data_IF_108312577892
#
_entry.id   IF_108312577892
#
_cell.length_a   1.000
_cell.length_b   1.000
_cell.length_c   1.000
_cell.angle_alpha   90.00
_cell.angle_beta   90.00
_cell.angle_gamma   90.00
#
_symmetry.space_group_name_H-M   'P 1'
#
loop_
_entity.id
_entity.type
_entity.pdbx_description
1 polymer ?
#
# COMPACT_ATOMS: atom_id res chain seq x y z
N UNK A 1 18.33 10.77 25.06
CA UNK A 1 17.85 9.94 23.53
C UNK A 1 17.70 11.39 22.80
N UNK A 2 18.11 11.66 21.98
CA UNK A 2 17.82 13.18 21.47
C UNK A 2 16.93 12.97 20.52
N UNK A 3 15.76 14.27 20.17
CA UNK A 3 14.52 13.97 19.85
C UNK A 3 14.87 13.70 18.57
N UNK A 4 15.90 13.97 17.92
CA UNK A 4 16.42 13.31 16.95
C UNK A 4 16.66 11.79 16.56
N UNK A 5 16.57 11.01 17.46
CA UNK A 5 16.88 10.06 17.56
C UNK A 5 15.69 9.07 17.36
N UNK A 6 14.42 9.92 17.89
CA UNK A 6 13.13 9.64 17.58
C UNK A 6 12.41 9.81 16.80
N UNK A 7 12.88 10.61 15.98
CA UNK A 7 12.15 10.98 14.47
C UNK A 7 12.73 10.31 13.46
N UNK A 8 14.36 10.07 13.37
CA UNK A 8 14.81 8.49 13.09
C UNK A 8 14.13 7.38 11.79
N UNK A 9 13.44 6.93 12.73
CA UNK A 9 12.61 5.75 11.93
C UNK A 9 10.94 6.56 11.34
N UNK A 10 11.08 7.42 11.81
CA UNK A 10 9.58 7.79 11.20
C UNK A 10 9.94 8.69 9.31
N UNK A 11 11.20 9.24 9.62
CA UNK A 11 11.60 10.21 8.16
C UNK A 11 10.92 9.20 6.84
N UNK A 12 11.08 7.80 7.00
CA UNK A 12 10.54 7.56 5.42
C UNK A 12 9.01 6.79 5.74
N UNK A 13 8.53 6.93 6.76
CA UNK A 13 6.78 6.99 6.59
C UNK A 13 6.39 8.70 6.17
N UNK A 14 7.08 9.52 6.81
CA UNK A 14 6.43 10.82 6.31
C UNK A 14 7.10 11.15 4.76
N UNK A 15 8.21 10.94 4.49
CA UNK A 15 8.40 11.05 3.45
C UNK A 15 7.38 10.11 2.16
N UNK A 16 7.23 8.69 2.38
CA UNK A 16 6.02 8.22 1.83
C UNK A 16 5.09 8.86 1.46
N UNK A 17 4.59 9.42 2.78
CA UNK A 17 2.74 10.57 3.07
C UNK A 17 3.23 11.62 1.63
N UNK A 18 4.05 12.36 1.80
CA UNK A 18 4.57 13.61 1.19
C UNK A 18 4.72 13.34 -0.40
N UNK A 19 5.54 12.03 -0.84
CA UNK A 19 5.51 11.88 -2.29
C UNK A 19 3.88 11.31 -2.87
N UNK A 20 2.86 10.69 -1.62
CA UNK A 20 1.79 10.70 -2.20
C UNK A 20 1.16 11.71 -1.93
N UNK A 21 1.18 12.38 -1.31
CA UNK A 21 0.58 13.96 -1.47
C UNK A 21 0.84 14.66 -2.83
N UNK A 22 2.26 14.99 -2.91
CA UNK A 22 2.65 15.28 -3.87
C UNK A 22 1.86 14.48 -5.62
N UNK A 23 2.28 13.78 -5.52
CA UNK A 23 1.22 12.72 -7.11
C UNK A 23 -0.13 12.91 -6.69
N UNK A 24 -1.01 13.01 -5.98
CA UNK A 24 -2.38 13.48 -5.50
C UNK A 24 -2.39 14.75 -5.89
N UNK A 25 -1.89 15.70 -5.44
CA UNK A 25 -2.34 16.96 -6.06
C UNK A 25 -1.91 17.38 -7.42
N UNK A 26 -0.98 16.45 -7.99
CA UNK A 26 -0.43 16.63 -9.49
C UNK A 26 -1.76 16.49 -10.24
N UNK A 27 -2.13 15.22 -9.93
CA UNK A 27 -3.40 14.42 -10.70
C UNK A 27 -4.40 15.13 -10.34
N UNK A 28 -5.24 15.29 -8.93
CA UNK A 28 -6.13 16.50 -8.81
C UNK A 28 -5.90 18.21 -9.67
N UNK A 29 -5.04 18.38 -9.61
CA UNK A 29 -5.13 19.96 -9.86
C UNK A 29 -4.68 20.23 -11.65
N UNK A 30 -3.69 19.18 -12.02
CA UNK A 30 -3.86 19.33 -13.43
C UNK A 30 -4.60 18.46 -13.75
N UNK A 31 -5.32 17.22 -13.41
CA UNK A 31 -5.62 16.45 -14.34
C UNK A 31 -4.69 15.72 -15.78
N UNK A 32 -5.45 15.06 -16.81
CA UNK A 32 -4.39 14.32 -17.69
C UNK A 32 -3.27 15.25 -18.19
N UNK A 33 -3.32 16.75 -18.20
CA UNK A 33 -2.26 17.25 -18.54
C UNK A 33 -0.80 17.13 -17.93
N UNK A 34 -1.07 16.98 -16.82
CA UNK A 34 0.01 16.61 -15.73
C UNK A 34 0.55 15.49 -15.37
N UNK A 35 -0.63 14.26 -15.75
CA UNK A 35 -0.50 13.05 -15.44
C UNK A 35 0.99 12.40 -16.02
N UNK A 36 1.66 12.80 -16.87
CA UNK A 36 3.15 12.11 -17.20
C UNK A 36 3.96 13.34 -16.22
N UNK A 37 3.85 13.85 -15.82
CA UNK A 37 4.75 14.62 -14.48
C UNK A 37 4.64 13.93 -13.32
N UNK A 38 3.09 13.64 -13.06
CA UNK A 38 2.66 12.50 -11.77
C UNK A 38 3.38 11.16 -11.81
N UNK A 39 3.05 10.50 -13.45
CA UNK A 39 3.94 9.14 -13.95
C UNK A 39 6.00 9.15 -12.76
N UNK A 40 6.53 10.47 -13.69
CA UNK A 40 7.60 10.82 -13.63
C UNK A 40 7.83 10.58 -11.96
N UNK A 41 7.01 11.68 -11.30
CA UNK A 41 7.57 11.44 -10.26
C UNK A 41 6.50 10.23 -9.43
N UNK A 42 6.19 9.82 -9.55
CA UNK A 42 6.11 8.43 -9.11
C UNK A 42 6.90 7.44 -9.38
N UNK A 43 7.59 7.67 -10.97
CA UNK A 43 8.40 6.51 -11.06
C UNK A 43 9.76 6.36 -10.06
N UNK A 44 10.04 8.19 -9.64
CA UNK A 44 11.44 8.12 -9.01
C UNK A 44 11.20 7.89 -7.54
N UNK A 45 9.44 8.10 -7.39
CA UNK A 45 9.51 7.22 -5.70
C UNK A 45 9.31 6.03 -5.73
N UNK A 46 8.96 5.17 -6.13
CA UNK A 46 8.84 3.89 -6.50
C UNK A 46 10.22 3.14 -6.65
N UNK A 47 11.47 3.48 -7.28
CA UNK A 47 12.59 3.36 -7.64
C UNK A 47 13.45 3.82 -6.34
N UNK A 48 13.22 5.05 -5.73
CA UNK A 48 13.76 5.53 -4.14
C UNK A 48 13.58 4.39 -3.41
N UNK A 49 12.40 4.20 -3.24
CA UNK A 49 11.64 2.89 -2.28
C UNK A 49 12.65 1.94 -2.21
N UNK A 50 13.14 1.39 -3.42
CA UNK A 50 13.69 -0.06 -3.69
C UNK A 50 12.91 -0.99 -3.55
N UNK A 51 11.62 -1.20 -4.24
CA UNK A 51 10.37 -2.39 -3.83
C UNK A 51 11.22 -3.55 -4.34
N UNK A 52 11.63 -4.23 -4.29
CA UNK A 52 11.57 -5.45 -4.27
C UNK A 52 10.56 -6.58 -4.02
N UNK A 53 10.07 -6.85 -5.01
CA UNK A 53 8.60 -7.90 -4.62
C UNK A 53 7.50 -7.45 -4.18
N UNK A 54 7.29 -6.08 -4.42
CA UNK A 54 5.96 -5.03 -3.90
C UNK A 54 5.29 -4.60 -5.25
N UNK A 55 6.12 -4.58 -6.37
CA UNK A 55 5.08 -4.09 -7.61
C UNK A 55 4.39 -5.18 -7.66
N UNK A 56 4.26 -6.31 -8.12
CA UNK A 56 3.12 -7.29 -7.84
C UNK A 56 1.56 -6.47 -7.25
N UNK A 57 2.02 -6.56 -5.55
CA UNK A 57 0.46 -6.00 -5.35
C UNK A 57 0.45 -4.89 -5.84
N UNK A 58 1.10 -3.78 -5.90
CA UNK A 58 0.91 -2.18 -6.72
C UNK A 58 0.74 -2.62 -7.76
N UNK A 59 0.47 -3.52 -8.86
CA UNK A 59 -0.17 -3.25 -9.77
C UNK A 59 -0.88 -3.88 -9.54
N UNK A 60 -1.77 -4.90 -8.70
CA UNK A 60 -2.51 -5.93 -9.14
C UNK A 60 -3.57 -4.91 -8.15
N UNK A 61 -3.50 -4.63 -6.92
CA UNK A 61 -4.48 -3.73 -6.16
C UNK A 61 -4.45 -2.43 -7.14
N UNK A 62 -3.37 -1.73 -7.65
CA UNK A 62 -4.13 -0.51 -8.55
C UNK A 62 -4.64 -0.94 -9.61
N UNK A 63 -4.70 -2.27 -10.54
CA UNK A 63 -5.67 -2.76 -11.61
C UNK A 63 -7.07 -2.94 -11.16
N UNK A 64 -7.09 -3.56 -9.81
CA UNK A 64 -8.51 -3.76 -9.33
C UNK A 64 -9.00 -2.28 -8.73
N UNK A 65 -8.48 -1.09 -8.57
CA UNK A 65 -9.08 -0.04 -8.10
C UNK A 65 -9.50 0.66 -9.47
N UNK A 66 -8.91 0.13 -10.71
CA UNK A 66 -8.65 1.08 -11.72
C UNK A 66 -10.00 0.55 -12.73
N UNK A 67 -10.43 -0.42 -12.49
CA UNK A 67 -11.15 -1.65 -12.84
C UNK A 67 -12.71 -1.28 -12.18
N UNK A 68 -12.35 -0.77 -10.60
CA UNK A 68 -13.85 -0.79 -10.03
C UNK A 68 -14.33 1.11 -10.07
N UNK A 69 -13.48 2.21 -10.16
CA UNK A 69 -13.75 3.50 -10.56
C UNK A 69 -14.28 3.44 -12.21
N UNK A 70 -13.33 2.40 -13.10
CA UNK A 70 -14.17 2.25 -14.68
C UNK A 70 -15.66 1.95 -14.72
N UNK A 71 -15.60 1.20 -13.47
CA UNK A 71 -17.24 1.04 -13.74
C UNK A 71 -18.26 1.33 -12.80
N UNK A 72 -17.74 2.61 -11.83
CA UNK A 72 -18.99 3.90 -11.43
C UNK A 72 -18.50 4.85 -13.14
N UNK A 73 -17.48 4.75 -13.42
CA UNK A 73 -17.68 5.87 -14.75
C UNK A 73 -19.08 5.32 -15.75
N UNK A 74 -18.54 4.01 -16.19
CA UNK A 74 -19.58 3.56 -17.49
C UNK A 74 -20.78 3.19 -16.64
N UNK A 75 -21.32 3.61 -15.13
CA UNK A 75 -22.41 3.38 -14.72
C UNK A 75 -22.91 4.70 -14.79
N UNK A 76 -22.43 5.61 -14.92
CA UNK A 76 -22.60 7.25 -14.96
C UNK A 76 -22.67 7.75 -13.69
N UNK A 77 -21.79 6.89 -12.58
CA UNK A 77 -21.72 7.89 -11.30
C UNK A 77 -20.45 8.55 -11.11
N UNK A 78 -19.68 8.49 -11.90
CA UNK A 78 -18.45 9.55 -12.17
C UNK A 78 -18.75 10.19 -13.86
N UNK A 79 -18.49 11.24 -13.76
CA UNK A 79 -17.84 11.57 -14.90
C UNK A 79 -16.93 12.80 -15.77
N UNK A 80 -16.39 12.42 -16.05
CA UNK A 80 -14.81 13.19 -16.15
C UNK A 80 -15.04 14.17 -17.83
N UNK A 81 -15.08 15.42 -17.20
CA UNK A 81 -14.70 16.07 -18.60
C UNK A 81 -14.05 16.31 -19.54
N UNK A 82 -12.57 16.38 -18.75
CA UNK A 82 -11.45 16.72 -19.84
C UNK A 82 -10.70 15.00 -19.78
N UNK A 83 -10.97 14.45 -20.42
CA UNK A 83 -10.49 12.93 -20.17
C UNK A 83 -9.83 13.36 -22.16
N UNK A 84 -8.37 12.78 -21.64
CA UNK A 84 -7.92 12.79 -22.74
C UNK A 84 -8.17 11.44 -23.99
N UNK A 85 -8.95 10.37 -23.50
CA UNK A 85 -9.22 9.47 -24.30
C UNK A 85 -11.07 9.15 -23.91
N UNK A 86 -11.95 10.07 -24.08
CA UNK A 86 -13.03 10.03 -23.70
C UNK A 86 -14.19 8.94 -24.23
N UNK A 87 -14.09 8.21 -25.40
CA UNK A 87 -14.48 7.22 -25.71
C UNK A 87 -14.34 6.07 -25.22
N UNK A 88 -13.05 5.66 -24.06
CA UNK A 88 -12.67 4.49 -23.94
C UNK A 88 -13.69 3.75 -22.59
N UNK A 89 -13.96 2.93 -22.22
CA UNK A 89 -14.36 2.26 -20.70
C UNK A 89 -13.45 2.54 -19.43
N UNK A 90 -12.45 3.16 -19.45
CA UNK A 90 -11.23 3.06 -18.72
C UNK A 90 -11.79 4.88 -18.04
N UNK A 91 -11.07 4.78 -16.72
CA UNK A 91 -10.89 6.29 -16.03
C UNK A 91 -9.64 7.30 -16.82
N UNK A 92 -9.77 8.07 -16.71
CA UNK A 92 -8.66 9.35 -16.95
C UNK A 92 -6.93 8.80 -16.59
N UNK A 93 -6.31 9.14 -17.12
CA UNK A 93 -4.89 8.51 -16.81
C UNK A 93 -3.83 9.17 -15.05
N UNK A 94 -4.79 10.39 -14.87
CA UNK A 94 -4.70 11.19 -13.77
C UNK A 94 -4.49 9.91 -12.44
N UNK A 95 -5.94 9.69 -12.90
CA UNK A 95 -6.83 8.87 -12.15
C UNK A 95 -6.34 7.23 -11.59
N UNK A 96 -5.78 7.03 -12.99
CA UNK A 96 -4.92 5.28 -13.05
C UNK A 96 -3.59 5.64 -12.10
N UNK A 97 -2.56 6.86 -12.22
CA UNK A 97 -1.47 7.08 -11.45
C UNK A 97 -1.83 7.57 -10.44
N UNK A 98 -3.14 7.80 -9.68
CA UNK A 98 -3.26 7.84 -8.09
C UNK A 98 -3.43 6.44 -7.80
N UNK A 99 -3.89 5.87 -8.80
CA UNK A 99 -4.47 4.32 -7.87
C UNK A 99 -2.97 4.05 -7.72
N UNK A 100 -1.94 4.18 -8.84
CA UNK A 100 -0.66 3.53 -8.26
C UNK A 100 0.01 3.73 -6.99
N UNK A 101 -0.08 5.18 -6.85
CA UNK A 101 0.64 6.06 -5.58
C UNK A 101 -0.31 5.74 -4.82
N UNK A 102 -1.24 5.57 -4.50
CA UNK A 102 -1.90 4.96 -3.08
C UNK A 102 -1.62 3.15 -3.09
N UNK A 103 -1.45 2.60 -3.91
CA UNK A 103 -1.06 1.15 -3.65
C UNK A 103 0.21 1.46 -3.10
N UNK A 104 0.90 2.29 -3.59
CA UNK A 104 2.53 2.45 -3.47
C UNK A 104 2.59 2.60 -1.61
N UNK A 105 1.53 3.32 -0.72
CA UNK A 105 1.19 3.20 0.32
C UNK A 105 1.13 2.39 1.36
N UNK A 106 0.66 1.53 0.72
CA UNK A 106 -0.17 0.28 1.47
C UNK A 106 0.93 -0.06 2.37
N UNK A 107 2.18 -0.82 2.25
CA UNK A 107 3.42 -1.60 3.19
C UNK A 107 3.75 -0.52 3.60
N UNK A 108 3.69 0.87 3.55
CA UNK A 108 4.63 2.05 4.49
C UNK A 108 3.76 2.36 5.43
N UNK A 109 3.40 3.89 4.61
CA UNK A 109 2.89 4.44 5.64
C UNK A 109 0.98 4.13 6.30
N UNK A 110 0.32 3.11 5.39
CA UNK A 110 -0.55 2.56 5.62
C UNK A 110 -0.49 1.07 6.13
N UNK A 111 0.61 0.65 6.29
CA UNK A 111 0.74 -0.99 7.04
C UNK A 111 0.44 -1.37 8.23
N UNK A 112 0.18 -0.53 8.91
CA UNK A 112 -0.90 -0.29 10.31
C UNK A 112 -2.34 -1.24 10.36
N UNK A 113 -2.51 -0.94 8.46
CA UNK A 113 -4.02 -0.97 8.22
C UNK A 113 -3.97 -3.41 7.64
N UNK A 114 -2.86 -3.48 7.57
CA UNK A 114 -2.58 -4.66 6.91
C UNK A 114 -2.76 -5.98 7.95
N UNK A 115 -3.25 -6.97 7.91
CA UNK A 115 -3.68 -7.68 8.70
C UNK A 115 -5.48 -7.40 9.97
N UNK A 116 -5.60 -6.61 9.65
CA UNK A 116 -6.85 -5.71 10.41
C UNK A 116 -7.43 -5.34 9.54
N UNK A 117 -8.50 -6.28 8.94
CA UNK A 117 -9.62 -5.91 7.44
C UNK A 117 -10.87 -5.12 8.37
N UNK A 118 -11.34 -5.11 9.32
CA UNK A 118 -12.32 -4.24 9.73
C UNK A 118 -11.83 -2.64 10.13
N UNK A 119 -10.17 -2.23 10.73
CA UNK A 119 -10.10 -1.14 10.60
C UNK A 119 -9.97 -0.76 9.34
N UNK A 120 -9.27 -1.23 8.35
CA UNK A 120 -9.14 -1.08 6.92
C UNK A 120 -10.56 -0.49 5.96
N UNK A 121 -11.67 -1.59 6.42
CA UNK A 121 -13.24 -1.56 6.09
C UNK A 121 -13.40 -0.17 6.27
N UNK A 122 -13.13 0.28 8.19
CA UNK A 122 -13.64 1.31 7.68
C UNK A 122 -13.14 2.51 7.91
N UNK A 123 -11.89 2.74 7.59
CA UNK A 123 -11.08 3.68 7.06
C UNK A 123 -11.49 3.84 5.75
N UNK A 124 -11.49 2.68 4.92
CA UNK A 124 -12.02 2.96 3.56
C UNK A 124 -13.16 3.36 3.36
N UNK A 125 -14.53 3.10 4.04
CA UNK A 125 -15.49 3.31 3.79
C UNK A 125 -15.90 5.15 4.24
N UNK A 126 -15.07 5.51 5.01
CA UNK A 126 -14.66 7.28 5.30
C UNK A 126 -13.96 8.07 4.81
N UNK A 127 -12.60 7.43 4.49
CA UNK A 127 -11.66 8.35 3.88
C UNK A 127 -11.83 8.75 2.73
N UNK A 128 -12.28 7.54 2.10
CA UNK A 128 -12.49 7.70 0.59
C UNK A 128 -13.47 8.20 0.11
N UNK A 129 -14.87 8.62 0.42
CA UNK A 129 -15.71 9.39 0.42
C UNK A 129 -15.24 10.44 0.17
N UNK A 130 -14.60 11.33 1.49
CA UNK A 130 -14.16 11.91 1.66
C UNK A 130 -12.93 12.85 0.99
N UNK A 131 -11.74 11.97 0.57
CA UNK A 131 -10.89 12.37 -0.65
C UNK A 131 -12.15 12.71 -1.82
N UNK A 132 -12.66 12.11 -2.36
CA UNK A 132 -13.20 11.97 -3.55
C UNK A 132 -14.41 13.07 -3.66
N UNK A 133 -15.27 13.20 -2.56
CA UNK A 133 -15.83 14.67 -2.33
C UNK A 133 -15.02 15.99 -2.82
N UNK A 134 -13.87 16.31 -2.05
CA UNK A 134 -12.76 16.52 -2.24
C UNK A 134 -11.80 16.93 -3.30
N UNK A 135 -12.05 16.08 -4.03
CA UNK A 135 -11.44 15.91 -5.32
C UNK A 135 -12.23 16.32 -6.45
N UNK A 136 -13.75 15.76 -6.67
CA UNK A 136 -14.78 16.33 -7.27
C UNK A 136 -14.81 17.81 -7.34
N UNK A 137 -14.71 18.33 -5.42
CA UNK A 137 -14.51 19.68 -5.86
C UNK A 137 -13.44 20.41 -6.49
N UNK A 138 -12.31 20.15 -6.19
CA UNK A 138 -11.09 20.78 -6.84
C UNK A 138 -11.01 20.37 -8.47
N UNK A 139 -11.52 19.47 -8.72
CA UNK A 139 -11.48 19.14 -10.41
C UNK A 139 -12.71 19.21 -11.31
N UNK A 140 -13.67 20.19 -10.74
CA UNK A 140 -15.33 20.68 -11.05
C UNK A 140 -15.78 19.11 -11.54
N UNK A 141 -15.59 18.13 -11.06
CA UNK A 141 -16.48 16.66 -10.91
C UNK A 141 -17.95 16.99 -10.13
N UNK A 142 -18.86 16.40 -10.72
CA UNK A 142 -20.53 16.52 -10.15
C UNK A 142 -20.20 15.13 -9.64
N UNK A 143 -20.49 15.33 -8.01
CA UNK A 143 -20.92 14.17 -7.32
C UNK A 143 -21.96 13.98 -6.78
N UNK A 144 -22.50 12.54 -6.86
CA UNK A 144 -23.87 12.66 -5.69
C UNK A 144 -23.84 11.78 -4.68
N UNK A 145 -24.86 11.92 -3.77
CA UNK A 145 -24.42 11.13 -2.43
C UNK A 145 -24.45 9.33 -3.20
N UNK A 146 -25.35 8.96 -3.77
CA UNK A 146 -25.09 7.75 -4.45
C UNK A 146 -23.62 7.20 -4.67
N UNK A 147 -22.95 8.15 -5.81
CA UNK A 147 -21.44 7.67 -5.71
C UNK A 147 -20.76 7.64 -4.74
N UNK A 148 -20.90 9.16 -3.77
CA UNK A 148 -20.35 8.56 -2.57
C UNK A 148 -20.16 7.34 -1.63
N UNK A 149 -21.52 6.97 -1.99
CA UNK A 149 -22.05 5.86 -0.87
C UNK A 149 -21.38 4.52 -2.15
N UNK A 150 -21.31 4.42 -3.06
CA UNK A 150 -20.90 3.90 -3.57
C UNK A 150 -18.97 4.11 -3.40
N UNK A 151 -18.87 4.77 -3.73
CA UNK A 151 -17.55 4.50 -3.62
C UNK A 151 -16.85 4.47 -2.41
N UNK A 152 -17.62 4.40 -1.10
CA UNK A 152 -17.52 4.02 0.66
C UNK A 152 -17.27 2.73 0.66
N UNK A 153 -18.44 2.03 0.07
CA UNK A 153 -18.48 0.25 -0.23
C UNK A 153 -17.37 -0.08 -1.36
N UNK A 154 -17.20 0.04 -2.00
CA UNK A 154 -16.22 -0.28 -2.92
C UNK A 154 -14.90 0.08 -2.27
N UNK A 155 -14.29 0.82 -1.66
CA UNK A 155 -13.09 1.14 -1.09
C UNK A 155 -13.36 0.53 0.36
N UNK A 156 -14.19 0.39 1.42
CA UNK A 156 -13.94 -0.69 2.38
C UNK A 156 -14.35 -2.00 2.05
N UNK A 157 -14.57 -2.53 1.00
CA UNK A 157 -14.58 -3.82 0.43
C UNK A 157 -13.07 -3.97 0.18
N UNK A 158 -12.65 -3.30 -0.83
CA UNK A 158 -10.87 -3.44 -1.57
C UNK A 158 -9.82 -3.62 -0.39
N UNK A 159 -10.13 -2.40 0.44
CA UNK A 159 -8.91 -2.52 1.48
C UNK A 159 -9.18 -3.26 3.16
N UNK A 160 -10.27 -4.03 2.96
CA UNK A 160 -10.78 -5.66 3.52
C UNK A 160 -10.32 -6.59 3.02
N UNK A 161 -10.57 -6.97 1.81
CA UNK A 161 -9.76 -7.72 0.71
C UNK A 161 -8.09 -7.57 0.93
N UNK A 162 -7.65 -6.49 0.49
CA UNK A 162 -6.08 -6.48 0.83
C UNK A 162 -5.58 -6.77 1.93
N UNK A 163 -6.63 -5.82 3.23
CA UNK A 163 -6.03 -6.44 5.03
C UNK A 163 -5.48 -7.69 5.00
N UNK A 164 -7.07 -8.34 4.84
CA UNK A 164 -7.17 -9.75 4.88
C UNK A 164 -5.99 -10.74 4.44
N UNK A 165 -6.00 -10.59 2.73
CA UNK A 165 -4.91 -11.33 1.69
C UNK A 165 -3.48 -11.30 2.70
N UNK A 166 -3.24 -9.69 3.19
CA UNK A 166 -1.76 -9.81 3.94
C UNK A 166 -1.56 -10.37 5.07
N UNK A 167 -2.86 -11.07 5.80
CA UNK A 167 -2.75 -11.30 6.70
C UNK A 167 -2.12 -13.11 6.56
N UNK A 168 -3.27 -13.55 5.87
CA UNK A 168 -2.97 -14.90 5.13
C UNK A 168 -1.75 -14.95 4.78
N UNK A 169 -1.23 -14.27 4.24
CA UNK A 169 0.40 -14.35 3.63
C UNK A 169 1.55 -14.36 4.81
N UNK A 170 0.86 -13.70 5.95
CA UNK A 170 2.22 -13.38 7.08
C UNK A 170 1.50 -14.99 8.07
N UNK A 171 0.94 -15.84 7.88
CA UNK A 171 0.40 -16.75 8.48
C UNK A 171 0.98 -17.96 7.92
N UNK A 172 1.56 -17.71 6.83
CA UNK A 172 2.00 -18.71 6.07
C UNK A 172 3.29 -19.03 5.66
N UNK A 173 4.14 -18.04 6.77
CA UNK A 173 5.62 -17.67 6.43
C UNK A 173 5.53 -18.98 7.98
N UNK A 174 6.64 -20.27 7.52
CA UNK A 174 7.13 -21.21 8.54
C UNK A 174 7.47 -20.43 9.57
N UNK A 175 7.31 -20.90 10.89
CA UNK A 175 7.92 -20.67 12.29
C UNK A 175 9.51 -21.17 11.99
N UNK A 176 10.70 -19.89 11.85
CA UNK A 176 12.24 -20.21 11.73
C UNK A 176 12.50 -21.15 13.31
N UNK A 177 12.49 -22.83 12.72
CA UNK A 177 13.03 -23.94 14.02
C UNK A 177 14.59 -23.15 14.20
N UNK A 178 14.03 -22.29 15.02
CA UNK A 178 15.22 -21.92 16.29
C UNK A 178 15.94 -23.10 16.85
N UNK A 179 16.98 -23.66 15.67
CA UNK A 179 17.91 -24.63 16.37
C UNK A 179 17.34 -25.96 16.61
N UNK A 180 17.93 -27.16 15.64
CA UNK A 180 18.08 -28.28 15.50
C UNK A 180 19.22 -28.29 17.05
N UNK A 181 18.31 -29.08 18.53
CA UNK A 181 18.89 -29.33 19.41
C UNK A 181 19.36 -30.78 19.03
N UNK A 182 20.72 -30.53 18.48
CA UNK A 182 21.81 -32.33 18.56
C UNK A 182 23.00 -31.90 18.29
N UNK A 183 23.09 -30.96 19.77
CA UNK A 183 24.95 -30.69 19.51
C UNK A 183 25.02 -31.07 21.24
N UNK A 184 24.16 -31.63 22.11
CA UNK A 184 24.72 -31.59 24.04
C UNK A 184 24.35 -33.06 23.70
N UNK A 185 24.87 -33.76 22.99
CA UNK A 185 25.43 -35.24 23.41
C UNK A 185 26.56 -35.89 23.34
N UNK A 186 28.08 -35.20 23.40
CA UNK A 186 29.13 -35.72 23.03
C UNK A 186 30.13 -35.18 24.48
N UNK A 187 29.61 -34.25 25.69
CA UNK A 187 30.65 -33.70 26.75
C UNK A 187 29.95 -35.11 27.27
N UNK A 188 30.21 -36.08 27.91
CA UNK A 188 30.19 -36.99 29.35
C UNK A 188 30.74 -38.58 29.01
N UNK A 189 31.75 -38.60 28.49
CA UNK A 189 32.69 -40.15 28.92
C UNK A 189 33.78 -40.04 28.54
N UNK A 190 34.92 -39.17 29.24
CA UNK A 190 36.19 -40.54 30.04
C UNK A 190 36.88 -39.92 31.46
N UNK A 191 36.47 -40.98 32.23
CA UNK A 191 37.23 -40.55 33.21
C UNK A 191 38.53 -41.84 32.97
N UNK A 192 39.54 -41.07 32.71
CA UNK A 192 40.91 -42.31 33.17
C UNK A 192 41.24 -42.02 34.35
N UNK A 193 41.83 -43.08 35.42
CA UNK A 193 42.74 -42.89 36.31
C UNK A 193 43.94 -43.00 36.05
N UNK A 194 44.79 -42.12 37.42
CA UNK A 194 46.02 -41.92 37.57
C UNK A 194 46.66 -43.20 37.56
N UNK A 195 47.71 -43.27 36.87
CA UNK A 195 48.90 -43.95 37.41
C UNK A 195 49.78 -43.17 37.67
N UNK A 196 50.92 -43.29 38.89
CA UNK A 196 51.66 -42.78 38.90
C UNK A 196 52.99 -43.84 38.39
N UNK A 197 54.29 -43.83 38.01
CA UNK A 197 55.38 -43.94 38.46
C UNK A 197 56.36 -43.55 37.09
N UNK A 198 57.41 -43.76 38.02
CA UNK A 198 58.99 -43.97 37.81
C UNK A 198 59.98 -43.19 36.50
N UNK A 199 61.31 -42.89 36.64
CA UNK A 199 62.11 -42.37 36.03
C UNK A 199 62.70 -41.34 35.50
#
# INVERSE_FOLDING_TARGET
MSFIERLRPMMPLILNGLMFQAVWLLCILGGDQWAPLAIVVLAVWLWWQRLPGELSQITLLSGAGIVMDSIWMVAGLMVFQDSLWPQTPLIPLWLMVLWFGFSATLRHSMRFLLGRPLLAAVLGATAAPLSYATGAHLADVDITLLTLVAVGAGWATLLAVAAHWFQTEADQQPIPVSGSVSDTGSILSDPRPHSLNDY
#
